data_IF_972412574266
#
_entry.id   IF_972412574266
#
_cell.length_a   1.000
_cell.length_b   1.000
_cell.length_c   1.000
_cell.angle_alpha   90.00
_cell.angle_beta   90.00
_cell.angle_gamma   90.00
#
_symmetry.space_group_name_H-M   'P 1'
#
loop_
_entity.id
_entity.type
_entity.pdbx_description
1 polymer ?
#
# COMPACT_ATOMS: atom_id res chain seq x y z
N UNK A 1 -13.95 52.69 -58.74
CA UNK A 1 -12.87 52.73 -57.97
C UNK A 1 -12.72 53.86 -57.27
N UNK A 2 -12.61 54.82 -57.36
CA UNK A 2 -12.54 56.43 -56.51
C UNK A 2 -13.52 56.47 -55.02
N UNK A 3 -15.00 55.69 -55.13
CA UNK A 3 -16.03 55.34 -54.42
C UNK A 3 -15.80 54.09 -53.83
N UNK A 4 -14.91 53.21 -53.98
CA UNK A 4 -14.25 52.11 -52.91
C UNK A 4 -13.41 52.81 -52.12
N UNK A 5 -12.33 52.93 -52.62
CA UNK A 5 -11.10 53.55 -51.79
C UNK A 5 -11.49 54.76 -50.96
N UNK A 6 -12.87 55.82 -50.95
CA UNK A 6 -13.87 56.72 -50.16
C UNK A 6 -13.87 55.94 -48.59
N UNK A 7 -14.70 54.87 -49.56
CA UNK A 7 -15.18 53.59 -48.39
C UNK A 7 -14.58 53.07 -47.54
N UNK A 8 -13.54 52.55 -47.98
CA UNK A 8 -12.45 51.97 -47.02
C UNK A 8 -11.81 52.88 -46.16
N UNK A 9 -11.86 54.40 -46.65
CA UNK A 9 -10.85 55.16 -46.33
C UNK A 9 -11.86 55.67 -44.63
N UNK A 10 -13.04 56.05 -44.90
CA UNK A 10 -14.01 56.22 -44.22
C UNK A 10 -14.40 54.95 -42.47
N UNK A 11 -14.12 53.72 -43.38
CA UNK A 11 -14.28 52.70 -42.39
C UNK A 11 -13.05 52.82 -41.78
N UNK A 12 -11.77 52.95 -42.05
CA UNK A 12 -10.95 53.04 -41.34
C UNK A 12 -10.74 53.88 -40.66
N UNK A 13 -10.52 55.11 -40.75
CA UNK A 13 -10.81 56.20 -39.91
C UNK A 13 -11.97 55.77 -38.80
N UNK A 14 -13.15 55.45 -39.09
CA UNK A 14 -14.20 55.60 -37.80
C UNK A 14 -13.82 54.24 -37.23
N UNK A 15 -13.19 53.48 -37.76
CA UNK A 15 -12.67 52.27 -36.21
C UNK A 15 -11.71 52.68 -35.65
N UNK A 16 -10.56 53.36 -36.16
CA UNK A 16 -9.27 54.30 -35.56
C UNK A 16 -10.31 55.42 -34.44
N UNK A 17 -11.07 56.27 -34.74
CA UNK A 17 -12.08 56.59 -34.00
C UNK A 17 -12.15 56.13 -32.23
N UNK A 18 -13.06 55.22 -33.04
CA UNK A 18 -13.88 53.80 -31.94
C UNK A 18 -12.58 53.70 -31.24
N UNK A 19 -11.59 53.01 -31.68
CA UNK A 19 -10.78 52.69 -30.72
C UNK A 19 -9.54 53.33 -29.60
N UNK A 20 -9.44 55.13 -30.05
CA UNK A 20 -9.01 55.95 -29.26
C UNK A 20 -10.46 56.00 -28.08
N UNK A 21 -11.77 56.03 -28.73
CA UNK A 21 -12.90 56.04 -27.54
C UNK A 21 -12.75 54.91 -26.78
N UNK A 22 -12.66 53.73 -26.92
CA UNK A 22 -12.66 52.94 -26.45
C UNK A 22 -11.42 52.83 -25.05
N UNK A 23 -9.98 53.08 -25.94
CA UNK A 23 -8.79 53.29 -25.25
C UNK A 23 -9.02 54.49 -23.94
N UNK A 24 -9.92 55.41 -24.54
CA UNK A 24 -10.02 56.70 -23.22
C UNK A 24 -11.17 56.15 -22.04
N UNK A 25 -12.56 55.73 -22.58
CA UNK A 25 -12.97 55.16 -21.54
C UNK A 25 -13.05 54.07 -20.91
N UNK A 26 -11.87 53.16 -20.89
CA UNK A 26 -10.94 51.74 -20.41
C UNK A 26 -9.62 52.86 -19.40
N UNK A 27 -9.15 54.18 -19.75
CA UNK A 27 -7.94 54.23 -19.02
C UNK A 27 -8.01 54.09 -17.77
N UNK A 28 -9.10 54.42 -16.93
CA UNK A 28 -9.18 54.16 -15.47
C UNK A 28 -9.06 52.43 -15.04
N UNK A 29 -9.52 51.44 -15.87
CA UNK A 29 -9.39 50.39 -15.71
C UNK A 29 -7.76 49.42 -16.14
N UNK A 30 -7.05 50.27 -16.92
CA UNK A 30 -5.96 49.75 -17.76
C UNK A 30 -4.65 50.71 -16.36
N UNK A 31 -5.08 51.59 -15.97
CA UNK A 31 -4.51 52.15 -14.95
C UNK A 31 -4.20 51.27 -13.49
N UNK A 32 -5.57 50.96 -13.29
CA UNK A 32 -5.89 49.74 -11.51
C UNK A 32 -5.10 48.45 -12.35
N UNK A 33 -5.62 47.93 -13.58
CA UNK A 33 -4.64 46.79 -13.96
C UNK A 33 -3.21 46.99 -13.74
N UNK A 34 -2.51 48.02 -14.19
CA UNK A 34 -0.96 48.14 -13.86
C UNK A 34 -0.51 47.65 -12.41
N UNK A 35 -1.68 48.91 -11.59
CA UNK A 35 -1.03 48.81 -10.34
C UNK A 35 -1.41 47.43 -9.62
N UNK A 36 -2.62 46.68 -10.18
CA UNK A 36 -2.43 45.31 -9.91
C UNK A 36 -1.54 44.17 -10.09
N UNK A 37 -1.30 44.82 -11.07
CA UNK A 37 0.13 43.92 -11.94
C UNK A 37 1.17 43.91 -10.99
N UNK A 38 1.98 45.16 -11.08
CA UNK A 38 2.80 45.75 -9.82
C UNK A 38 2.46 44.69 -8.40
N UNK A 39 1.54 45.48 -7.93
CA UNK A 39 1.18 44.58 -6.54
C UNK A 39 1.56 42.54 -6.90
N UNK A 40 0.67 42.24 -8.08
CA UNK A 40 1.10 40.75 -8.08
C UNK A 40 2.04 40.21 -8.20
N UNK A 41 3.45 41.23 -8.83
CA UNK A 41 4.69 40.27 -9.04
C UNK A 41 5.38 40.96 -7.69
N UNK A 42 5.04 41.69 -6.72
CA UNK A 42 5.68 42.48 -5.62
C UNK A 42 5.02 40.90 -4.66
N UNK A 43 3.85 40.61 -4.64
CA UNK A 43 3.24 39.62 -3.51
C UNK A 43 3.41 38.33 -4.33
N UNK A 44 3.87 38.18 -5.15
CA UNK A 44 4.86 36.68 -6.15
C UNK A 44 6.11 36.18 -5.42
N UNK A 45 6.82 37.65 -5.45
CA UNK A 45 8.51 37.11 -4.94
C UNK A 45 8.29 37.04 -3.10
N UNK A 46 7.72 38.20 -2.44
CA UNK A 46 7.20 38.19 -1.14
C UNK A 46 6.86 36.67 -0.91
N UNK A 47 5.51 36.03 -1.38
CA UNK A 47 5.22 34.44 -1.16
C UNK A 47 6.70 33.73 -1.44
N UNK A 48 7.09 33.62 -2.40
CA UNK A 48 8.23 32.74 -2.71
C UNK A 48 9.29 32.82 -1.71
N UNK A 49 10.03 34.53 -1.09
CA UNK A 49 10.72 34.34 -0.45
C UNK A 49 10.09 33.33 1.23
N UNK A 50 8.51 33.84 1.72
CA UNK A 50 8.40 33.31 2.72
C UNK A 50 8.26 31.62 2.71
N UNK A 51 7.78 31.38 1.47
CA UNK A 51 7.64 29.66 1.33
C UNK A 51 9.12 29.37 1.32
N UNK A 52 10.37 29.81 0.60
CA UNK A 52 11.89 29.47 1.15
C UNK A 52 11.98 29.43 2.68
N UNK A 53 11.62 30.33 3.55
CA UNK A 53 11.80 30.55 4.95
C UNK A 53 11.18 29.40 5.67
N UNK A 54 10.24 29.04 5.24
CA UNK A 54 9.05 28.13 6.03
C UNK A 54 9.54 26.77 5.74
N UNK A 55 10.17 27.17 4.12
CA UNK A 55 10.83 25.45 3.79
C UNK A 55 12.43 25.24 4.80
N UNK A 56 12.76 26.38 4.98
CA UNK A 56 14.46 26.17 5.33
C UNK A 56 14.82 25.38 6.87
N UNK A 57 13.67 25.03 7.86
CA UNK A 57 13.42 24.00 8.52
C UNK A 57 12.75 22.56 8.37
N UNK A 58 12.77 22.42 6.89
CA UNK A 58 12.76 21.03 6.88
C UNK A 58 14.11 20.48 6.28
N UNK A 59 13.99 19.44 6.52
CA UNK A 59 15.00 18.10 5.64
C UNK A 59 14.99 18.22 4.26
N UNK A 60 14.54 18.74 3.24
CA UNK A 60 13.95 18.75 1.76
C UNK A 60 15.67 19.28 0.87
N UNK A 61 15.72 18.49 0.09
CA UNK A 61 17.06 19.44 -0.99
C UNK A 61 16.83 20.74 -1.49
N UNK A 62 17.88 21.64 -1.30
CA UNK A 62 17.64 22.47 -2.24
C UNK A 62 16.85 23.13 -3.53
N UNK A 63 17.17 21.86 -4.04
CA UNK A 63 16.25 21.92 -5.05
C UNK A 63 15.04 21.88 -5.19
N UNK A 64 14.77 21.03 -4.24
CA UNK A 64 13.17 20.88 -3.97
C UNK A 64 12.25 21.97 -3.63
N UNK A 65 12.87 23.01 -2.64
CA UNK A 65 12.27 23.98 -1.98
C UNK A 65 12.35 24.51 -2.88
N UNK A 66 13.39 25.27 -4.05
CA UNK A 66 13.38 26.55 -4.92
C UNK A 66 12.79 25.58 -5.64
N UNK A 67 12.09 24.65 -6.52
CA UNK A 67 10.77 24.22 -7.28
C UNK A 67 9.67 24.57 -6.07
N UNK A 68 9.71 24.05 -5.35
CA UNK A 68 7.81 24.33 -4.70
C UNK A 68 7.59 25.33 -4.46
N UNK A 69 8.74 26.64 -4.18
CA UNK A 69 8.99 28.34 -4.33
C UNK A 69 8.44 28.54 -5.74
N UNK A 70 9.00 27.94 -6.48
CA UNK A 70 8.52 28.90 -7.75
C UNK A 70 7.44 28.27 -8.35
N UNK A 71 6.53 27.38 -8.11
CA UNK A 71 5.38 27.06 -8.32
C UNK A 71 4.29 27.56 -7.50
N UNK A 72 4.50 27.77 -5.93
CA UNK A 72 3.72 28.75 -5.52
C UNK A 72 3.40 30.09 -6.28
N UNK A 73 4.67 30.69 -6.33
CA UNK A 73 5.13 31.89 -7.36
C UNK A 73 4.01 32.04 -8.85
N UNK A 74 4.62 30.79 -9.47
CA UNK A 74 3.67 30.88 -10.52
C UNK A 74 1.94 30.98 -10.63
N UNK A 75 2.13 30.21 -9.44
CA UNK A 75 -0.18 30.27 -8.89
C UNK A 75 -0.23 31.56 -8.75
N UNK A 76 0.53 32.13 -7.62
CA UNK A 76 0.10 33.66 -7.07
C UNK A 76 0.07 34.34 -8.70
N UNK A 77 1.06 34.25 -10.07
CA UNK A 77 0.51 35.13 -10.77
C UNK A 77 -0.39 34.83 -11.90
N UNK A 78 -1.00 33.59 -12.19
CA UNK A 78 -2.00 33.20 -12.52
C UNK A 78 -3.28 33.46 -12.28
N UNK A 79 -3.41 33.71 -10.74
CA UNK A 79 -4.31 34.12 -9.93
C UNK A 79 -4.75 35.73 -10.33
N UNK A 80 -3.29 36.34 -10.15
CA UNK A 80 -3.38 37.74 -10.45
C UNK A 80 -3.52 37.92 -12.10
N UNK A 81 -3.18 37.03 -12.56
CA UNK A 81 -3.91 37.29 -14.14
C UNK A 81 -4.98 37.33 -14.53
N UNK A 82 -5.55 36.37 -14.34
CA UNK A 82 -7.19 36.34 -13.84
C UNK A 82 -8.01 37.49 -13.02
N UNK A 83 -7.53 38.04 -12.21
CA UNK A 83 -7.95 39.44 -11.91
C UNK A 83 -7.25 40.70 -12.74
N UNK A 84 -6.94 41.00 -13.25
CA UNK A 84 -6.13 41.80 -14.47
C UNK A 84 -7.21 41.80 -15.58
N UNK A 85 -6.82 40.17 -15.89
CA UNK A 85 -8.16 40.31 -17.23
C UNK A 85 -9.76 40.75 -17.30
N UNK A 86 -10.09 40.41 -15.73
CA UNK A 86 -11.55 40.84 -15.00
C UNK A 86 -11.83 42.33 -15.04
N UNK A 87 -10.64 43.07 -15.11
CA UNK A 87 -10.41 44.65 -14.27
C UNK A 87 -10.58 45.17 -15.97
N UNK A 88 -9.84 44.48 -16.71
CA UNK A 88 -9.78 45.01 -18.17
C UNK A 88 -11.12 44.56 -19.05
N UNK A 89 -12.18 43.93 -18.22
CA UNK A 89 -13.58 43.43 -18.65
C UNK A 89 -13.20 42.76 -20.21
N UNK A 90 -12.21 41.45 -19.89
CA UNK A 90 -11.95 40.44 -20.96
C UNK A 90 -12.57 39.56 -20.65
N UNK A 91 -13.73 39.48 -20.53
CA UNK A 91 -14.47 38.03 -20.09
C UNK A 91 -14.46 36.90 -21.07
N UNK A 92 -14.20 37.32 -22.28
CA UNK A 92 -14.71 36.41 -23.21
C UNK A 92 -12.50 36.04 -22.93
N UNK A 93 -12.05 36.64 -23.17
CA UNK A 93 -10.33 36.07 -22.79
C UNK A 93 -10.35 35.20 -21.46
N UNK A 94 -11.25 35.78 -20.28
CA UNK A 94 -10.99 35.24 -18.95
C UNK A 94 -11.54 33.87 -19.21
N UNK A 95 -12.45 33.71 -19.55
CA UNK A 95 -13.44 32.28 -19.74
C UNK A 95 -13.29 31.42 -20.71
N UNK A 96 -12.38 31.59 -21.95
CA UNK A 96 -11.30 30.53 -22.29
C UNK A 96 -9.86 30.48 -21.96
N UNK A 97 -9.27 31.27 -21.68
CA UNK A 97 -8.29 30.51 -20.59
C UNK A 97 -8.80 29.94 -19.59
N UNK A 98 -9.80 29.97 -18.85
CA UNK A 98 -10.10 29.17 -17.35
C UNK A 98 -10.38 27.77 -18.29
N UNK A 99 -11.46 27.79 -19.38
CA UNK A 99 -11.63 26.28 -19.80
C UNK A 99 -10.58 25.67 -20.32
N UNK A 100 -9.81 26.54 -21.27
CA UNK A 100 -7.69 25.54 -20.90
C UNK A 100 -7.50 25.51 -20.13
N UNK A 101 -7.21 26.12 -19.26
CA UNK A 101 -6.65 25.51 -17.75
C UNK A 101 -7.54 24.74 -17.04
N UNK A 102 -8.42 24.61 -17.22
CA UNK A 102 -9.49 23.45 -16.60
C UNK A 102 -9.23 22.02 -17.34
N UNK A 103 -9.13 22.04 -18.47
CA UNK A 103 -8.39 20.63 -19.01
C UNK A 103 -7.12 20.65 -19.12
N UNK A 104 -6.10 21.13 -19.26
CA UNK A 104 -4.79 21.24 -18.80
C UNK A 104 -4.99 20.52 -16.94
N UNK A 105 -5.64 21.30 -16.60
CA UNK A 105 -5.38 20.89 -14.90
C UNK A 105 -6.04 19.32 -14.62
N UNK A 106 -7.10 19.34 -15.46
CA UNK A 106 -7.85 17.97 -15.99
C UNK A 106 -6.74 16.58 -16.34
N UNK A 107 -5.45 17.07 -17.12
CA UNK A 107 -4.52 15.85 -17.84
C UNK A 107 -3.91 15.54 -16.71
N UNK A 108 -3.44 17.19 -15.90
CA UNK A 108 -2.07 16.93 -14.96
C UNK A 108 -2.75 15.99 -13.68
N UNK A 109 -4.09 16.57 -13.34
CA UNK A 109 -4.54 15.75 -12.07
C UNK A 109 -4.46 14.51 -12.06
N UNK A 110 -5.12 13.67 -13.50
CA UNK A 110 -4.97 12.47 -13.69
C UNK A 110 -3.39 11.74 -14.29
N UNK A 111 -2.37 12.58 -14.88
CA UNK A 111 -1.26 12.70 -14.98
C UNK A 111 -0.59 12.10 -12.99
N UNK A 112 -0.69 12.98 -11.92
CA UNK A 112 -0.79 12.72 -10.58
C UNK A 112 -1.86 12.07 -9.76
N UNK A 113 -2.39 11.30 -10.87
CA UNK A 113 -3.35 10.63 -9.79
C UNK A 113 -2.33 9.36 -9.11
N UNK A 114 -1.73 8.64 -9.26
CA UNK A 114 -0.84 7.80 -8.81
C UNK A 114 -0.06 8.05 -7.28
N UNK A 115 0.17 9.08 -7.37
CA UNK A 115 1.63 9.85 -6.79
C UNK A 115 0.41 10.50 -5.63
N UNK A 116 -0.43 10.76 -5.84
CA UNK A 116 -1.57 11.52 -4.73
C UNK A 116 -2.25 10.59 -4.49
N UNK A 117 -2.78 9.50 -4.92
CA UNK A 117 -3.07 7.99 -4.04
C UNK A 117 -2.10 7.62 -3.21
N UNK A 118 -1.17 7.31 -3.18
CA UNK A 118 -0.28 6.71 -2.39
C UNK A 118 0.69 7.58 -1.24
N UNK A 119 0.26 8.84 -1.75
CA UNK A 119 0.31 9.88 -0.53
C UNK A 119 -0.67 9.60 0.55
N UNK A 120 -1.98 9.79 0.28
CA UNK A 120 -3.24 9.57 1.18
C UNK A 120 -3.03 8.34 1.41
N UNK A 121 -3.13 7.77 0.77
CA UNK A 121 -2.93 6.26 1.72
C UNK A 121 -2.08 6.13 2.76
N UNK A 122 -0.48 6.61 2.53
CA UNK A 122 0.24 6.83 3.78
C UNK A 122 -0.58 7.80 4.77
N UNK A 123 -1.16 8.66 4.47
CA UNK A 123 -1.39 9.90 5.73
C UNK A 123 -2.96 8.47 6.34
N UNK A 124 -3.77 8.22 5.94
CA UNK A 124 -4.35 7.19 6.19
C UNK A 124 -3.92 5.82 6.83
N UNK A 125 -2.89 5.08 6.34
CA UNK A 125 -2.61 3.83 7.28
C UNK A 125 -1.30 5.00 8.61
N UNK A 126 -0.88 5.97 8.63
CA UNK A 126 -0.30 6.34 9.93
C UNK A 126 -1.29 6.94 10.84
N UNK A 127 -2.67 6.86 10.61
CA UNK A 127 -3.89 7.40 11.35
C UNK A 127 -4.50 5.79 11.89
N UNK A 128 -4.75 4.90 10.69
CA UNK A 128 -5.06 3.38 11.27
C UNK A 128 -3.94 3.02 12.24
N UNK A 129 -4.36 2.15 12.85
CA UNK A 129 -3.81 1.57 14.11
C UNK A 129 -3.18 -0.18 13.61
N UNK A 130 -3.66 -0.31 12.65
CA UNK A 130 -3.89 -1.43 11.97
C UNK A 130 -2.47 -2.15 11.67
N UNK A 131 -1.57 -1.45 11.39
CA UNK A 131 -0.23 -1.47 11.07
C UNK A 131 0.65 -0.30 11.64
N UNK A 132 1.43 -1.06 12.60
CA UNK A 132 2.75 -0.38 13.25
C UNK A 132 4.16 -0.72 12.90
N UNK A 133 4.82 0.38 13.70
CA UNK A 133 6.78 -0.26 13.63
C UNK A 133 6.65 -1.11 14.86
N UNK A 134 7.46 -1.89 13.93
CA UNK A 134 7.76 -3.70 14.73
C UNK A 134 6.69 -4.43 14.47
N UNK A 135 5.85 -4.26 13.83
CA UNK A 135 4.57 -5.13 13.24
C UNK A 135 4.95 -6.31 12.71
N UNK A 136 5.01 -7.67 12.74
CA UNK A 136 5.22 -8.38 11.58
C UNK A 136 3.93 -8.79 10.85
N UNK A 137 3.73 -8.13 9.34
CA UNK A 137 2.67 -8.58 8.28
C UNK A 137 3.21 -9.58 7.58
N UNK A 138 2.01 -9.48 6.71
CA UNK A 138 2.11 -10.30 5.75
C UNK A 138 1.11 -9.64 4.36
N UNK A 139 2.04 -9.01 3.38
CA UNK A 139 0.56 -8.84 2.35
C UNK A 139 1.62 -8.60 1.09
N UNK A 140 0.84 -9.02 0.11
CA UNK A 140 0.75 -8.83 -1.46
C UNK A 140 1.93 -10.29 -1.35
N UNK A 141 2.31 -11.29 -0.76
CA UNK A 141 2.99 -12.17 -1.22
C UNK A 141 4.35 -11.88 -0.42
N UNK A 142 4.28 -10.52 0.12
CA UNK A 142 5.48 -10.22 1.21
C UNK A 142 5.10 -10.39 2.49
N UNK A 143 6.14 -10.77 3.32
CA UNK A 143 6.16 -11.21 4.50
C UNK A 143 7.20 -10.87 5.54
N UNK A 144 7.21 -9.98 6.58
CA UNK A 144 8.20 -8.85 7.69
C UNK A 144 7.88 -8.57 8.29
N UNK A 145 8.89 -7.51 9.45
CA UNK A 145 8.70 -6.94 10.24
C UNK A 145 8.75 -5.11 9.51
N UNK A 146 7.74 -4.25 10.01
CA UNK A 146 7.38 -3.24 9.51
C UNK A 146 8.34 -2.43 10.39
N UNK A 147 9.33 -1.89 9.56
CA UNK A 147 10.51 -0.79 9.51
C UNK A 147 10.32 0.32 9.62
N UNK A 148 9.38 0.57 8.61
CA UNK A 148 9.49 2.37 8.49
C UNK A 148 7.94 2.22 7.81
N UNK A 149 7.29 3.62 8.15
CA UNK A 149 6.19 3.98 7.57
C UNK A 149 6.20 5.13 7.05
N UNK A 150 6.06 5.62 5.55
CA UNK A 150 6.47 7.09 5.14
C UNK A 150 5.48 6.92 4.02
N UNK A 151 4.76 8.51 3.84
CA UNK A 151 4.38 9.22 3.17
C UNK A 151 3.81 8.06 1.36
N UNK A 152 4.94 7.26 1.24
CA UNK A 152 5.03 6.61 -0.12
C UNK A 152 4.38 5.46 -0.57
N UNK A 153 5.27 4.46 1.07
CA UNK A 153 5.37 3.33 1.30
C UNK A 153 5.83 2.70 2.77
N UNK A 154 5.30 1.58 2.86
CA UNK A 154 5.86 0.74 3.75
C UNK A 154 6.84 -0.30 3.35
N UNK A 155 7.79 0.15 4.22
CA UNK A 155 9.00 -0.77 4.54
C UNK A 155 8.92 -1.82 5.19
N UNK A 156 9.10 -2.73 5.09
CA UNK A 156 9.23 -4.11 5.21
C UNK A 156 10.66 -4.88 5.48
N UNK A 157 10.98 -5.26 6.70
CA UNK A 157 12.49 -6.37 6.32
C UNK A 157 12.00 -7.95 6.67
N UNK A 158 12.23 -8.53 5.45
CA UNK A 158 12.11 -10.11 5.32
C UNK A 158 12.79 -10.76 6.37
N UNK A 159 12.54 -12.04 6.40
CA UNK A 159 13.75 -13.19 6.99
C UNK A 159 14.79 -13.04 6.84
N UNK A 160 15.03 -12.91 5.55
CA UNK A 160 16.25 -13.15 4.85
C UNK A 160 17.44 -11.94 4.92
N UNK A 161 16.79 -10.69 5.73
CA UNK A 161 17.04 -9.37 5.64
C UNK A 161 17.22 -8.35 4.82
N UNK A 162 16.51 -8.65 3.77
CA UNK A 162 15.77 -8.14 2.63
C UNK A 162 14.82 -6.95 2.87
N UNK A 163 14.95 -5.51 2.70
CA UNK A 163 13.62 -4.62 2.52
C UNK A 163 13.04 -4.88 1.27
N UNK A 164 11.62 -4.62 1.48
CA UNK A 164 10.71 -4.52 0.33
C UNK A 164 9.94 -2.84 0.65
N UNK A 165 10.04 -2.56 -0.56
CA UNK A 165 9.24 -0.86 -0.17
C UNK A 165 7.75 -1.86 -0.93
N UNK A 166 7.02 -1.53 0.11
CA UNK A 166 5.53 -1.80 -0.88
C UNK A 166 4.32 -0.54 -0.90
N UNK A 167 3.94 -0.27 -1.64
CA UNK A 167 3.63 1.20 -2.29
C UNK A 167 2.20 1.24 -1.35
N UNK A 168 1.99 2.57 -0.46
CA UNK A 168 0.76 2.57 0.62
C UNK A 168 -0.45 1.95 -0.44
N UNK A 169 -0.51 2.69 -1.27
CA UNK A 169 -1.97 2.12 -1.98
C UNK A 169 -2.32 0.72 -2.22
N UNK A 170 -0.98 -0.06 -2.32
CA UNK A 170 -1.12 -1.47 -2.61
C UNK A 170 -1.43 -2.18 -0.98
N UNK A 171 -0.94 -1.54 0.19
CA UNK A 171 -1.12 -2.24 1.25
C UNK A 171 -2.56 -1.97 1.86
N UNK A 172 -2.66 -0.36 1.37
CA UNK A 172 -3.92 -0.39 1.80
C UNK A 172 -5.47 -0.86 1.26
N UNK A 173 -5.03 -1.01 -0.42
CA UNK A 173 -6.29 -1.94 -1.17
C UNK A 173 -6.31 -3.59 -0.78
N UNK A 174 -5.16 -3.60 -0.53
CA UNK A 174 -5.36 -5.27 -0.07
C UNK A 174 -4.67 -5.78 1.06
N UNK A 175 -6.18 -7.14 1.53
CA UNK A 175 -5.39 -7.56 2.32
C UNK A 175 -4.71 -7.78 3.32
N UNK A 176 -4.19 -7.43 4.82
CA UNK A 176 -3.45 -7.48 5.48
C UNK A 176 -3.21 -8.79 6.14
N UNK A 177 -2.63 -9.28 6.93
CA UNK A 177 -2.62 -9.97 7.67
C UNK A 177 -1.44 -9.46 9.25
N UNK A 178 -1.96 -9.72 9.92
CA UNK A 178 -0.52 -8.91 11.04
C UNK A 178 -0.80 -10.16 11.70
N UNK A 179 0.57 -10.18 12.15
CA UNK A 179 0.57 -11.19 13.12
C UNK A 179 0.87 -11.05 14.72
N UNK A 180 1.48 -9.34 14.66
CA UNK A 180 1.52 -8.46 16.13
C UNK A 180 0.09 -8.14 16.81
N UNK A 181 -0.82 -7.61 15.72
CA UNK A 181 -2.19 -7.69 16.14
C UNK A 181 -2.67 -8.16 17.15
N UNK A 182 -2.71 -9.64 17.91
CA UNK A 182 -2.98 -10.53 18.44
C UNK A 182 -1.38 -10.69 19.12
N UNK A 183 -2.11 -11.55 20.69
CA UNK A 183 -0.56 -11.77 21.41
C UNK A 183 -0.37 -13.22 21.23
N UNK A 184 -1.06 -13.99 20.53
CA UNK A 184 -1.22 -15.19 20.77
C UNK A 184 -1.42 -16.06 19.06
N UNK A 185 -0.36 -16.82 18.86
CA UNK A 185 -0.87 -17.23 17.24
C UNK A 185 -0.97 -19.35 17.42
N UNK A 186 -1.64 -19.52 16.37
CA UNK A 186 -2.18 -20.36 16.25
C UNK A 186 -1.05 -21.80 15.31
N UNK A 187 -0.56 -22.52 16.18
CA UNK A 187 0.16 -23.79 15.52
C UNK A 187 -0.60 -24.79 14.65
N UNK A 188 -0.43 -24.88 13.81
CA UNK A 188 -1.36 -26.58 13.01
C UNK A 188 -0.45 -27.02 12.56
N UNK A 189 -0.62 -28.68 13.11
CA UNK A 189 0.42 -29.58 12.69
C UNK A 189 -0.24 -30.86 12.48
N UNK A 190 -0.23 -31.23 10.93
CA UNK A 190 -0.90 -32.36 10.32
C UNK A 190 0.32 -33.71 10.61
N UNK A 191 -0.42 -35.03 10.88
CA UNK A 191 0.61 -36.37 10.99
C UNK A 191 -0.20 -38.00 10.60
N UNK A 192 0.19 -38.36 10.21
CA UNK A 192 -0.71 -39.88 10.14
C UNK A 192 -0.14 -40.77 10.76
N UNK A 193 -1.24 -41.69 11.23
CA UNK A 193 -0.51 -43.40 12.28
C UNK A 193 -1.07 -44.06 11.30
N UNK A 194 -0.71 -45.53 11.71
CA UNK A 194 -1.15 -46.48 11.14
C UNK A 194 -2.70 -47.06 11.48
N UNK A 195 -2.89 -47.56 10.18
CA UNK A 195 -4.39 -48.08 10.56
C UNK A 195 -4.56 -49.32 11.82
N UNK A 196 -3.53 -49.54 12.45
CA UNK A 196 -4.14 -50.79 13.72
C UNK A 196 -3.32 -49.73 14.50
N UNK A 197 -3.59 -48.42 14.74
CA UNK A 197 -3.22 -47.76 16.09
C UNK A 197 -4.62 -47.38 16.31
N UNK A 198 -4.60 -47.80 18.02
CA UNK A 198 -5.58 -47.31 18.95
C UNK A 198 -5.97 -45.52 18.95
N UNK A 199 -6.84 -45.20 18.28
CA UNK A 199 -6.87 -43.68 17.74
C UNK A 199 -7.21 -43.27 19.30
N UNK A 200 -8.13 -43.42 19.80
CA UNK A 200 -8.29 -42.94 21.32
C UNK A 200 -7.25 -42.23 22.19
N UNK A 201 -6.54 -43.40 22.04
CA UNK A 201 -5.24 -43.62 22.67
C UNK A 201 -3.91 -42.36 22.44
N UNK A 202 -3.75 -42.55 20.76
CA UNK A 202 -3.41 -41.53 19.62
C UNK A 202 -3.88 -39.98 20.30
N UNK A 203 -4.95 -40.30 20.26
CA UNK A 203 -5.90 -38.44 20.76
C UNK A 203 -5.22 -37.97 21.65
N UNK A 204 -5.20 -38.95 23.02
CA UNK A 204 -5.49 -38.23 24.46
C UNK A 204 -3.32 -38.32 24.30
N UNK A 205 -2.82 -38.67 23.86
CA UNK A 205 -1.42 -39.19 24.23
C UNK A 205 -0.52 -37.43 23.50
N UNK A 206 -1.17 -37.19 22.01
CA UNK A 206 -1.01 -36.18 21.13
C UNK A 206 -0.89 -35.09 22.03
N UNK A 207 -2.77 -34.85 23.06
CA UNK A 207 -3.01 -33.64 23.68
C UNK A 207 -2.37 -33.76 25.06
N UNK A 208 -1.65 -34.73 25.44
CA UNK A 208 -0.95 -34.59 26.50
C UNK A 208 0.04 -33.81 26.01
N UNK A 209 1.04 -34.21 25.45
CA UNK A 209 2.19 -34.20 24.74
C UNK A 209 2.59 -32.66 24.78
N UNK A 210 1.39 -32.22 23.84
CA UNK A 210 1.43 -30.63 23.86
C UNK A 210 1.09 -29.78 25.17
N UNK A 211 -0.22 -30.44 26.01
CA UNK A 211 -0.10 -29.55 26.76
C UNK A 211 1.41 -29.69 28.19
N UNK A 212 1.84 -30.93 27.82
CA UNK A 212 3.28 -30.53 29.09
C UNK A 212 4.70 -29.94 28.38
N UNK A 213 4.41 -29.50 27.04
CA UNK A 213 5.57 -28.63 26.05
C UNK A 213 5.35 -27.60 25.71
N UNK A 214 4.12 -26.89 26.03
CA UNK A 214 4.17 -25.70 25.49
C UNK A 214 2.90 -24.80 26.05
N UNK A 215 2.86 -23.79 26.44
CA UNK A 215 2.52 -22.56 27.31
C UNK A 215 2.25 -21.67 26.09
N UNK A 216 0.85 -21.26 26.20
CA UNK A 216 0.11 -21.33 27.74
C UNK A 216 -1.13 -22.28 27.29
N UNK A 217 -0.91 -23.27 26.56
CA UNK A 217 -1.51 -24.40 26.94
C UNK A 217 -1.87 -25.30 28.26
N UNK A 218 -2.54 -25.15 28.65
CA UNK A 218 -3.05 -25.45 30.42
C UNK A 218 -3.77 -26.86 30.82
N UNK A 219 -4.25 -26.89 29.39
CA UNK A 219 -5.28 -28.18 29.63
C UNK A 219 -5.69 -28.71 28.14
N UNK A 220 -5.94 -29.69 28.20
CA UNK A 220 -6.21 -30.62 27.02
C UNK A 220 -7.32 -30.43 26.36
N UNK A 221 -8.24 -29.90 26.91
CA UNK A 221 -9.63 -28.61 25.92
C UNK A 221 -9.32 -27.89 25.10
N UNK A 222 -7.94 -27.19 25.27
CA UNK A 222 -7.29 -26.20 24.11
C UNK A 222 -6.80 -26.63 23.52
N UNK A 223 -6.39 -28.21 23.66
CA UNK A 223 -5.65 -28.77 22.35
C UNK A 223 -7.28 -29.23 21.36
N UNK A 224 -6.84 -28.56 20.24
CA UNK A 224 -7.71 -29.32 19.31
C UNK A 224 -7.31 -30.89 18.67
N UNK A 225 -7.96 -31.60 18.20
CA UNK A 225 -7.48 -32.89 17.62
C UNK A 225 -8.34 -33.15 17.15
N UNK A 226 -7.96 -33.46 15.38
CA UNK A 226 -9.13 -33.63 14.93
C UNK A 226 -8.83 -34.64 13.64
N UNK A 227 -9.32 -35.90 13.71
CA UNK A 227 -8.79 -37.21 12.15
C UNK A 227 -9.52 -36.49 10.95
N UNK A 228 -8.86 -36.43 9.56
CA UNK A 228 -9.05 -35.78 9.36
C UNK A 228 -9.82 -36.26 8.08
N UNK A 229 -8.83 -37.79 7.86
CA UNK A 229 -9.42 -38.70 6.68
C UNK A 229 -8.57 -40.15 6.89
N UNK A 230 -9.32 -40.79 6.18
CA UNK A 230 -8.84 -42.00 6.22
C UNK A 230 -7.92 -41.85 4.85
N UNK A 231 -6.45 -41.82 4.57
CA UNK A 231 -5.79 -41.78 3.68
C UNK A 231 -5.15 -43.00 3.35
N UNK A 232 -4.40 -42.76 1.98
CA UNK A 232 -4.33 -44.43 1.30
C UNK A 232 -3.17 -45.48 2.06
N UNK A 233 -2.24 -44.73 3.20
CA UNK A 233 -1.25 -45.57 3.70
C UNK A 233 -1.54 -45.34 5.23
N UNK A 234 -2.55 -44.29 6.24
CA UNK A 234 -2.43 -43.38 7.60
C UNK A 234 -3.89 -42.96 7.57
N UNK A 235 -3.93 -43.32 8.89
CA UNK A 235 -4.95 -42.45 9.36
C UNK A 235 -4.63 -41.20 9.66
N UNK A 236 -5.05 -39.93 8.92
CA UNK A 236 -4.78 -38.55 9.11
C UNK A 236 -5.29 -37.67 10.28
N UNK A 237 -4.97 -36.65 11.13
CA UNK A 237 -5.34 -35.84 11.72
C UNK A 237 -4.37 -34.58 11.79
N UNK A 238 -4.98 -33.91 12.59
CA UNK A 238 -4.35 -32.28 12.68
C UNK A 238 -5.11 -32.18 13.71
N UNK A 239 -3.38 -31.01 14.52
CA UNK A 239 -3.64 -30.60 16.29
C UNK A 239 -3.22 -29.05 15.49
N UNK A 240 -3.67 -28.60 16.68
CA UNK A 240 -4.08 -27.43 16.63
C UNK A 240 -4.04 -26.80 18.06
N UNK A 241 -3.06 -25.56 18.32
CA UNK A 241 -3.02 -25.11 19.58
C UNK A 241 -2.45 -23.87 19.46
N UNK A 242 -2.53 -23.03 20.69
CA UNK A 242 -1.84 -22.11 21.00
C UNK A 242 -0.48 -21.61 21.54
N UNK A 243 -0.09 -20.54 20.82
CA UNK A 243 1.31 -20.04 21.84
C UNK A 243 1.40 -18.80 21.72
N UNK A 244 2.14 -18.26 22.78
CA UNK A 244 2.34 -16.43 22.91
C UNK A 244 3.17 -16.41 21.71
N UNK A 245 3.07 -15.77 20.70
CA UNK A 245 3.81 -15.26 19.15
C UNK A 245 3.18 -14.47 18.37
N UNK A 246 4.31 -13.60 18.02
CA UNK A 246 3.69 -12.30 17.26
C UNK A 246 4.80 -12.84 15.78
N UNK A 247 5.37 -13.71 15.42
CA UNK A 247 6.45 -13.64 14.16
C UNK A 247 6.02 -15.60 13.56
N UNK A 248 5.55 -14.95 12.19
CA UNK A 248 5.29 -16.64 11.47
C UNK A 248 6.78 -17.78 12.00
N UNK A 249 8.16 -17.26 11.95
CA UNK A 249 9.19 -17.81 12.67
C UNK A 249 8.82 -18.85 13.93
N UNK A 250 8.78 -17.94 14.25
CA UNK A 250 8.23 -18.82 16.18
C UNK A 250 6.84 -19.52 15.60
N UNK A 251 5.93 -19.17 15.17
CA UNK A 251 5.54 -20.43 14.58
C UNK A 251 5.88 -21.47 14.25
N UNK A 252 6.82 -21.39 13.50
CA UNK A 252 7.50 -22.43 12.54
C UNK A 252 8.18 -23.37 13.35
N UNK A 253 8.90 -22.83 14.53
CA UNK A 253 10.19 -23.51 15.46
C UNK A 253 8.98 -24.09 16.12
N UNK A 254 7.88 -23.87 16.66
CA UNK A 254 6.92 -24.25 17.85
C UNK A 254 5.82 -25.62 17.33
N UNK A 255 5.93 -25.51 15.83
CA UNK A 255 5.74 -26.59 15.39
C UNK A 255 7.11 -27.57 14.64
N UNK A 256 7.66 -26.92 14.65
CA UNK A 256 9.13 -28.26 14.76
C UNK A 256 9.84 -28.96 15.81
N UNK A 257 9.10 -28.07 16.92
CA UNK A 257 9.32 -28.67 18.48
C UNK A 257 8.31 -29.51 18.64
N UNK A 258 6.99 -29.28 18.42
CA UNK A 258 5.59 -30.33 18.48
C UNK A 258 5.99 -31.48 17.48
N UNK A 259 6.03 -31.47 16.39
CA UNK A 259 6.81 -32.57 16.07
C UNK A 259 8.03 -33.51 16.73
N UNK A 260 8.60 -32.76 16.93
CA UNK A 260 10.13 -34.01 17.81
C UNK A 260 9.15 -34.16 19.29
N UNK A 261 8.66 -33.46 19.98
CA UNK A 261 7.97 -34.64 20.64
C UNK A 261 6.26 -35.39 20.52
N UNK A 262 5.53 -35.31 19.94
CA UNK A 262 4.90 -36.00 19.47
C UNK A 262 5.67 -37.49 19.02
N UNK A 263 6.91 -36.97 17.68
CA UNK A 263 7.35 -38.22 17.17
C UNK A 263 8.08 -39.23 18.42
N UNK A 264 8.55 -38.34 19.56
CA UNK A 264 9.19 -39.23 20.60
C UNK A 264 8.18 -39.99 21.79
N UNK A 265 7.16 -39.11 21.67
CA UNK A 265 5.98 -39.51 22.43
C UNK A 265 5.48 -41.27 21.64
N UNK A 266 5.21 -41.12 20.65
CA UNK A 266 4.87 -41.71 19.59
C UNK A 266 6.03 -43.46 19.72
N UNK A 267 7.20 -43.00 19.30
CA UNK A 267 8.00 -44.01 19.54
C UNK A 267 8.67 -44.36 21.26
N UNK A 268 7.90 -44.02 22.03
CA UNK A 268 8.08 -44.41 23.10
C UNK A 268 6.44 -45.13 23.63
N UNK A 269 5.70 -45.07 22.64
CA UNK A 269 4.24 -45.92 22.91
C UNK A 269 4.16 -47.03 21.71
N UNK A 270 4.96 -47.12 21.05
CA UNK A 270 5.16 -48.30 20.12
C UNK A 270 3.75 -47.96 18.77
N UNK A 271 3.64 -46.68 18.66
CA UNK A 271 2.76 -45.78 17.98
C UNK A 271 3.70 -45.57 16.07
N UNK A 272 2.66 -46.00 15.46
CA UNK A 272 3.92 -46.01 14.28
C UNK A 272 3.11 -45.20 13.21
N UNK A 273 4.08 -44.52 12.70
CA UNK A 273 3.74 -43.23 11.32
C UNK A 273 4.54 -44.26 10.22
N UNK A 274 3.02 -44.55 9.56
CA UNK A 274 3.31 -45.33 8.18
C UNK A 274 4.36 -44.67 6.93
N UNK A 275 5.12 -45.78 6.81
CA UNK A 275 5.77 -45.50 5.24
C UNK A 275 4.46 -45.86 4.32
N UNK A 276 4.55 -45.02 3.45
CA UNK A 276 3.42 -46.03 1.79
C UNK A 276 3.56 -47.23 1.92
N UNK A 277 2.11 -48.00 2.00
CA UNK A 277 2.16 -49.41 1.79
C UNK A 277 1.64 -49.36 0.39
N UNK A 278 2.10 -50.24 -0.38
CA UNK A 278 1.57 -51.05 -1.45
C UNK A 278 1.66 -52.21 -1.49
N UNK A 279 0.08 -52.81 -1.97
CA UNK A 279 -0.48 -54.74 -1.74
C UNK A 279 0.21 -54.80 -3.16
N UNK A 280 0.65 -55.95 -3.36
CA UNK A 280 1.71 -56.48 -4.44
C UNK A 280 0.65 -57.78 -4.70
N UNK A 281 -0.23 -57.98 -5.45
CA UNK A 281 -0.55 -59.10 -5.88
C UNK A 281 -0.73 -59.88 -6.72
N UNK A 282 0.34 -60.92 -6.76
CA UNK A 282 0.93 -62.28 -7.28
C UNK A 282 -0.17 -62.91 -7.48
N UNK A 283 -0.29 -63.85 -9.48
CA UNK A 283 -0.70 -64.64 -9.77
C UNK A 283 -0.49 -65.68 -8.46
N UNK A 284 -0.84 -66.69 -8.03
CA UNK A 284 -0.42 -68.10 -7.84
C UNK A 284 0.36 -69.15 -8.19
N UNK A 285 0.66 -69.05 -8.99
CA UNK A 285 2.16 -69.50 -9.98
C UNK A 285 2.72 -68.77 -9.68
N UNK A 286 3.37 -67.50 -9.15
CA UNK A 286 4.26 -66.65 -8.77
C UNK A 286 5.83 -67.45 -8.02
N UNK A 287 6.78 -68.00 -8.74
CA UNK A 287 7.57 -68.75 -7.86
C UNK A 287 9.01 -68.08 -7.89
N UNK A 288 9.10 -67.74 -6.82
CA UNK A 288 9.93 -66.64 -6.42
C UNK A 288 11.62 -67.51 -6.26
N UNK A 289 11.95 -68.07 -6.91
CA UNK A 289 13.16 -69.16 -6.65
C UNK A 289 14.34 -68.83 -7.84
N UNK A 290 13.90 -68.03 -8.99
CA UNK A 290 14.99 -67.83 -9.14
C UNK A 290 15.30 -66.34 -9.86
N UNK A 291 16.05 -65.56 -8.76
CA UNK A 291 16.43 -64.69 -9.10
C UNK A 291 18.03 -64.60 -8.34
N UNK A 292 18.60 -65.83 -8.46
CA UNK A 292 20.17 -65.39 -8.41
C UNK A 292 21.06 -64.90 -9.33
#
# INVERSE_FOLDING_TARGET
MKIQIQNAWHKMTSRLESWLDNLIINLPNIIIAIIVFIIVILLSKYISKLTLKLLSRSSLQKSMKNVIAKLISILVILVGLFLILGILDLSKTLNTILAGAGVAGLAVGLALQGALTNTFSGIVLSYIKQIKFGDWIESNDFEGEVVDIDLRAVTIRQPDNNLVYLPNKLVLDNPIKNFSSTSQSRVILSCGVAYSSDLEFVRDLVKQTIVENFEPVEKTDEVIFLYTEFGDSAINFETRFWIKSTSALEVAKAKTEAMIYIKKAFDANAITIPFPIRTLDFPQNFNMTEAT
#
